data_IF_569381229136
#
_entry.id   IF_569381229136
#
_cell.length_a   1.000
_cell.length_b   1.000
_cell.length_c   1.000
_cell.angle_alpha   90.00
_cell.angle_beta   90.00
_cell.angle_gamma   90.00
#
_symmetry.space_group_name_H-M   'P 1'
#
loop_
_entity.id
_entity.type
_entity.pdbx_description
1 polymer ?
#
# COMPACT_ATOMS: atom_id res chain seq x y z
N UNK A 1 -12.58 7.54 -10.54
CA UNK A 1 -12.67 6.32 -10.61
C UNK A 1 -13.02 6.14 -11.74
N UNK A 2 -12.87 5.38 -12.99
CA UNK A 2 -13.16 5.49 -14.14
C UNK A 2 -14.68 6.31 -15.04
N UNK A 3 -15.70 6.52 -14.44
CA UNK A 3 -16.98 7.35 -14.61
C UNK A 3 -17.80 6.59 -15.35
N UNK A 4 -17.83 5.19 -15.12
CA UNK A 4 -18.39 4.22 -15.66
C UNK A 4 -18.49 3.92 -17.27
N UNK A 5 -17.29 4.53 -17.82
CA UNK A 5 -16.43 4.24 -18.95
C UNK A 5 -15.96 2.67 -19.05
N UNK A 6 -15.30 1.95 -18.11
CA UNK A 6 -14.86 0.65 -17.72
C UNK A 6 -13.66 0.90 -18.52
N UNK A 7 -12.94 1.98 -17.81
CA UNK A 7 -11.33 2.28 -18.75
C UNK A 7 -10.93 3.59 -18.08
N UNK A 8 -10.03 3.28 -17.36
CA UNK A 8 -9.35 5.09 -16.26
C UNK A 8 -7.70 5.35 -17.73
N UNK A 9 -8.06 6.70 -18.08
CA UNK A 9 -7.01 7.27 -18.50
C UNK A 9 -6.44 8.12 -17.79
N UNK A 10 -5.35 8.01 -18.27
CA UNK A 10 -4.69 9.86 -17.64
C UNK A 10 -3.29 9.94 -19.29
N UNK A 11 -2.76 11.00 -18.58
CA UNK A 11 -1.07 11.27 -19.64
C UNK A 11 0.10 11.16 -19.14
N UNK A 12 0.88 10.63 -19.86
CA UNK A 12 2.15 10.14 -18.77
C UNK A 12 3.59 10.57 -19.80
N UNK A 13 4.35 11.26 -19.87
CA UNK A 13 5.23 11.34 -20.33
C UNK A 13 6.06 10.52 -20.85
N UNK A 14 6.34 10.45 -21.98
CA UNK A 14 7.49 9.54 -22.75
C UNK A 14 9.46 9.77 -22.17
N UNK A 15 10.23 9.17 -22.40
CA UNK A 15 11.11 9.72 -22.59
C UNK A 15 11.22 10.81 -23.73
N UNK A 16 10.73 10.90 -24.93
CA UNK A 16 10.98 11.52 -26.10
C UNK A 16 10.33 13.20 -25.71
N UNK A 17 9.49 13.11 -24.48
CA UNK A 17 9.00 14.30 -24.47
C UNK A 17 7.65 14.64 -24.43
N UNK A 18 7.17 14.06 -25.33
CA UNK A 18 5.50 13.67 -25.46
C UNK A 18 4.56 12.82 -24.65
N UNK A 19 3.69 13.55 -24.63
CA UNK A 19 2.45 13.39 -23.15
C UNK A 19 2.10 12.17 -24.35
N UNK A 20 1.29 10.98 -23.90
CA UNK A 20 0.55 9.43 -24.19
C UNK A 20 -0.15 9.45 -23.16
N UNK A 21 -1.68 9.54 -24.13
CA UNK A 21 -2.97 8.89 -23.29
C UNK A 21 -2.54 7.03 -23.02
N UNK A 22 -2.52 7.11 -21.30
CA UNK A 22 -2.05 5.11 -21.27
C UNK A 22 -4.24 5.45 -20.91
N UNK A 23 -4.73 3.99 -21.41
CA UNK A 23 -5.77 3.50 -20.79
C UNK A 23 -5.30 2.12 -20.44
N UNK A 24 -6.16 2.09 -19.42
CA UNK A 24 -5.95 1.34 -18.11
C UNK A 24 -7.51 0.37 -17.91
N UNK A 25 -7.87 -1.23 -17.86
CA UNK A 25 -8.97 -1.87 -17.40
C UNK A 25 -9.60 -1.09 -16.10
N UNK A 26 -10.75 -0.48 -15.86
CA UNK A 26 -10.90 0.43 -14.73
C UNK A 26 -11.22 -0.71 -13.35
N UNK A 27 -10.36 -0.62 -12.38
CA UNK A 27 -9.99 -2.00 -11.52
C UNK A 27 -11.37 -2.45 -10.98
N UNK A 28 -11.96 -1.53 -10.57
CA UNK A 28 -13.59 -2.15 -10.61
C UNK A 28 -14.22 -2.86 -10.72
N UNK A 29 -13.66 -3.39 -11.86
CA UNK A 29 -14.49 -4.02 -12.83
C UNK A 29 -15.24 -3.92 -13.88
N UNK A 30 -16.00 -2.31 -14.25
CA UNK A 30 -16.65 -1.81 -14.48
C UNK A 30 -16.68 -1.86 -16.46
N UNK A 31 -15.59 -2.64 -16.61
CA UNK A 31 -15.37 -3.11 -18.33
C UNK A 31 -16.36 -4.12 -19.00
N UNK A 32 -16.55 -4.10 -20.00
CA UNK A 32 -16.93 -5.37 -20.66
C UNK A 32 -16.06 -6.69 -20.85
N UNK A 33 -14.73 -6.72 -20.19
CA UNK A 33 -13.61 -7.90 -20.36
C UNK A 33 -14.28 -8.53 -19.06
N UNK A 34 -14.05 -9.58 -19.14
CA UNK A 34 -14.14 -10.66 -17.81
C UNK A 34 -13.61 -10.49 -16.89
N UNK A 35 -13.94 -10.46 -15.61
CA UNK A 35 -12.73 -10.64 -14.35
C UNK A 35 -13.24 -12.04 -13.79
N UNK A 36 -11.81 -12.55 -13.85
CA UNK A 36 -12.52 -14.04 -12.79
C UNK A 36 -12.94 -13.73 -11.41
N UNK A 37 -13.86 -14.30 -11.08
CA UNK A 37 -14.33 -14.32 -9.37
C UNK A 37 -13.60 -14.05 -8.39
N UNK A 38 -12.45 -14.86 -8.59
CA UNK A 38 -11.76 -14.48 -7.62
C UNK A 38 -10.43 -13.24 -7.13
N UNK A 39 -10.53 -12.98 -8.78
CA UNK A 39 -9.68 -11.44 -8.33
C UNK A 39 -10.53 -10.46 -7.99
N UNK A 40 -12.02 -10.53 -7.72
CA UNK A 40 -12.63 -9.40 -7.19
C UNK A 40 -12.57 -9.30 -5.70
N UNK A 41 -12.29 -10.96 -5.26
CA UNK A 41 -12.35 -11.47 -3.85
C UNK A 41 -10.80 -10.61 -3.22
N UNK A 42 -9.99 -10.52 -4.40
CA UNK A 42 -8.57 -10.64 -3.62
C UNK A 42 -8.03 -9.10 -3.31
N UNK A 43 -9.17 -8.38 -2.79
CA UNK A 43 -8.90 -6.90 -2.75
C UNK A 43 -9.66 -6.68 -1.26
N UNK A 44 -10.47 -7.58 -0.72
CA UNK A 44 -10.92 -8.07 0.52
C UNK A 44 -10.78 -8.60 1.12
N UNK A 45 -9.71 -8.31 2.59
CA UNK A 45 -9.58 -8.92 3.44
C UNK A 45 -10.55 -9.11 3.86
N UNK A 46 -11.24 -10.19 4.25
CA UNK A 46 -12.29 -10.91 4.51
C UNK A 46 -11.97 -10.13 6.32
N UNK A 47 -12.70 -9.26 6.68
CA UNK A 47 -12.77 -9.18 8.25
C UNK A 47 -13.65 -10.72 8.59
N UNK A 48 -13.03 -11.22 9.58
CA UNK A 48 -12.97 -12.61 10.08
C UNK A 48 -13.96 -12.00 11.17
N UNK A 49 -15.67 -11.77 10.74
CA UNK A 49 -16.26 -11.86 11.86
C UNK A 49 -16.31 -12.95 12.70
N UNK A 50 -15.24 -13.10 13.67
CA UNK A 50 -15.21 -14.56 14.88
C UNK A 50 -13.92 -14.40 15.32
N UNK A 51 -12.91 -13.57 16.30
CA UNK A 51 -11.32 -13.06 16.10
C UNK A 51 -10.92 -15.02 17.13
N UNK A 52 -10.47 -15.29 16.29
CA UNK A 52 -9.43 -16.43 16.71
C UNK A 52 -8.76 -15.07 17.80
N UNK A 53 -8.34 -15.80 19.08
CA UNK A 53 -7.63 -14.93 19.90
C UNK A 53 -6.38 -14.30 20.20
N UNK A 54 -6.05 -14.71 19.02
CA UNK A 54 -4.36 -14.11 18.56
C UNK A 54 -4.86 -12.93 17.10
N UNK A 55 -4.73 -12.19 16.23
CA UNK A 55 -4.64 -11.86 15.48
C UNK A 55 -3.01 -12.17 15.12
N UNK A 56 -2.72 -12.81 14.48
CA UNK A 56 -1.81 -13.07 13.85
C UNK A 56 -1.36 -11.48 13.11
N UNK A 57 0.46 -11.36 13.79
CA UNK A 57 0.87 -10.21 13.33
C UNK A 57 1.00 -9.98 11.90
N UNK A 58 0.27 -9.09 10.90
CA UNK A 58 -0.04 -9.13 9.25
C UNK A 58 1.12 -8.85 9.02
N UNK A 59 1.96 -9.26 7.67
CA UNK A 59 3.25 -9.09 6.97
C UNK A 59 3.68 -7.80 6.88
N UNK A 60 2.58 -6.97 6.77
CA UNK A 60 2.75 -5.50 6.94
C UNK A 60 3.11 -4.87 8.19
N UNK A 61 2.95 -5.26 9.38
CA UNK A 61 3.20 -4.97 10.51
C UNK A 61 4.51 -5.62 10.80
N UNK A 62 4.83 -6.42 10.74
CA UNK A 62 6.00 -7.60 10.72
C UNK A 62 7.24 -6.88 10.02
N UNK A 63 6.64 -6.15 8.41
CA UNK A 63 8.09 -5.49 7.75
C UNK A 63 8.21 -4.36 8.53
N UNK A 64 7.16 -3.43 8.93
CA UNK A 64 7.49 -1.87 9.41
C UNK A 64 8.04 -1.88 10.92
N UNK A 65 7.66 -3.30 11.48
CA UNK A 65 8.55 -3.59 13.15
C UNK A 65 9.80 -3.49 12.67
N UNK A 66 10.59 -4.46 11.57
CA UNK A 66 12.05 -5.04 11.64
C UNK A 66 12.49 -3.51 10.74
N UNK A 67 11.79 -2.61 9.46
CA UNK A 67 12.00 -1.38 9.43
C UNK A 67 12.51 -0.21 10.51
N UNK A 68 11.97 -0.58 11.15
CA UNK A 68 11.33 0.49 11.80
C UNK A 68 12.72 0.65 13.06
N UNK A 69 13.20 -1.02 13.84
CA UNK A 69 14.49 -1.48 14.06
C UNK A 69 15.52 -1.16 13.99
N UNK A 70 15.75 -1.07 12.09
CA UNK A 70 16.60 -0.97 11.52
C UNK A 70 17.43 0.64 11.60
N UNK A 71 15.67 1.69 11.33
CA UNK A 71 16.24 2.77 11.64
C UNK A 71 16.51 3.23 12.50
N UNK A 72 16.08 2.79 13.71
CA UNK A 72 16.60 3.18 14.81
C UNK A 72 17.88 2.75 15.09
N UNK A 73 18.46 1.54 14.92
CA UNK A 73 20.09 1.38 15.25
C UNK A 73 20.94 1.92 14.48
N UNK A 74 20.36 2.63 12.93
CA UNK A 74 21.28 2.98 11.96
C UNK A 74 21.35 4.94 12.62
N UNK A 75 20.27 5.48 13.06
CA UNK A 75 20.18 6.52 13.61
C UNK A 75 21.32 6.98 14.91
N UNK A 76 21.27 5.79 15.89
CA UNK A 76 22.04 5.26 16.92
C UNK A 76 23.17 5.39 16.67
N UNK A 77 24.07 4.91 15.68
CA UNK A 77 25.00 4.04 15.62
C UNK A 77 25.82 5.66 14.53
N UNK A 78 24.98 6.72 13.90
CA UNK A 78 25.47 7.46 12.61
C UNK A 78 25.47 8.64 14.09
N UNK A 79 25.21 8.80 15.33
CA UNK A 79 24.92 9.86 16.31
C UNK A 79 23.96 10.48 15.87
N UNK A 80 22.76 10.54 14.97
CA UNK A 80 21.90 11.54 14.71
C UNK A 80 21.13 11.53 15.92
N UNK A 81 20.81 12.87 16.52
CA UNK A 81 19.98 13.01 17.23
C UNK A 81 18.41 13.40 16.36
N UNK A 82 17.61 12.29 16.85
CA UNK A 82 16.56 12.29 15.96
C UNK A 82 15.26 12.32 17.18
N UNK A 83 13.81 12.70 16.90
CA UNK A 83 12.83 13.13 17.87
C UNK A 83 12.25 11.46 18.65
N UNK A 84 12.00 10.40 17.83
CA UNK A 84 11.59 9.27 17.76
C UNK A 84 12.55 8.57 18.52
N UNK A 85 13.67 8.80 19.05
CA UNK A 85 14.97 8.05 19.83
C UNK A 85 14.99 8.73 21.12
N UNK A 86 14.44 10.51 21.10
CA UNK A 86 13.79 11.09 22.43
C UNK A 86 12.80 9.97 23.53
N UNK A 87 12.93 9.37 24.36
CA UNK A 87 12.00 9.05 25.47
C UNK A 87 11.42 10.26 26.02
N UNK A 88 10.07 10.90 25.50
CA UNK A 88 9.41 11.42 26.23
C UNK A 88 8.88 11.14 27.39
N UNK A 89 9.62 9.92 28.04
CA UNK A 89 9.26 9.73 29.68
C UNK A 89 9.67 10.51 30.71
N UNK A 90 9.34 11.83 30.38
CA UNK A 90 10.13 12.74 31.58
C UNK A 90 8.63 13.17 32.50
N UNK A 91 8.27 12.41 33.78
CA UNK A 91 7.01 12.99 34.49
C UNK A 91 7.30 14.11 34.48
#
# INVERSE_FOLDING_TARGET
MCGDTGTMSWQQPYPDGVLRTIEWPCPRGCGGHWTHPAAEQDRVIEQPDELPDRRHEGNVAEANRIGGDFIVAALERWGIDHPALRDDRDD
#
